data_IF_053520396951
#
_entry.id   IF_053520396951
#
_cell.length_a   1.000
_cell.length_b   1.000
_cell.length_c   1.000
_cell.angle_alpha   90.00
_cell.angle_beta   90.00
_cell.angle_gamma   90.00
#
_symmetry.space_group_name_H-M   'P 1'
#
loop_
_entity.id
_entity.type
_entity.pdbx_description
1 polymer ?
#
# COMPACT_ATOMS: atom_id res chain seq x y z
N UNK A 1 0.46 -1.69 -31.53
CA UNK A 1 -0.59 -2.07 -30.65
C UNK A 1 -0.42 -2.17 -29.56
N UNK A 2 -1.37 -1.42 -28.59
CA UNK A 2 -1.33 -1.30 -26.81
C UNK A 2 -1.58 -2.80 -26.78
N UNK A 3 -0.45 -2.76 -25.51
CA UNK A 3 -0.79 -4.52 -24.89
C UNK A 3 -1.57 -4.29 -23.71
N UNK A 4 -2.56 -5.30 -23.48
CA UNK A 4 -3.93 -5.35 -23.11
C UNK A 4 -3.10 -4.30 -21.59
N UNK A 5 -2.05 -5.45 -21.29
CA UNK A 5 -1.60 -4.76 -19.45
C UNK A 5 -1.23 -3.20 -19.57
N UNK A 6 -0.86 -2.63 -20.30
CA UNK A 6 -0.68 -1.26 -20.44
C UNK A 6 -1.83 -0.72 -20.15
N UNK A 7 -2.50 -1.02 -20.77
CA UNK A 7 -4.01 -0.27 -20.94
C UNK A 7 -5.13 -0.44 -19.77
N UNK A 8 -4.98 -1.60 -18.90
CA UNK A 8 -4.83 -1.34 -17.70
C UNK A 8 -4.44 -0.84 -16.56
N UNK A 9 -3.36 -0.81 -16.67
CA UNK A 9 -2.29 -0.21 -15.65
C UNK A 9 -2.59 1.83 -16.06
N UNK A 10 -3.06 1.99 -16.85
CA UNK A 10 -3.45 3.09 -17.16
C UNK A 10 -4.77 3.63 -16.97
N UNK A 11 -5.56 2.40 -16.99
CA UNK A 11 -7.02 2.86 -16.41
C UNK A 11 -7.04 2.53 -14.87
N UNK A 12 -6.09 2.42 -14.33
CA UNK A 12 -6.17 2.29 -12.50
C UNK A 12 -5.61 3.66 -12.40
N UNK A 13 -4.29 4.19 -12.87
CA UNK A 13 -3.69 5.70 -13.26
C UNK A 13 -4.65 6.64 -13.29
N UNK A 14 -5.85 6.48 -14.20
CA UNK A 14 -6.73 7.35 -14.24
C UNK A 14 -7.98 7.41 -13.17
N UNK A 15 -8.31 6.01 -12.86
CA UNK A 15 -9.42 6.01 -11.75
C UNK A 15 -8.43 6.43 -10.31
N UNK A 16 -7.34 6.62 -10.23
CA UNK A 16 -7.09 7.27 -8.75
C UNK A 16 -6.76 8.47 -9.38
N UNK A 17 -6.97 9.29 -10.33
CA UNK A 17 -6.59 10.84 -10.89
C UNK A 17 -7.97 11.31 -11.15
N UNK A 18 -9.18 10.45 -11.27
CA UNK A 18 -10.38 11.14 -10.92
C UNK A 18 -10.56 10.87 -9.67
N UNK A 19 -10.69 10.09 -8.55
CA UNK A 19 -10.97 10.54 -7.41
C UNK A 19 -10.09 11.26 -6.10
N UNK A 20 -9.20 12.10 -7.09
CA UNK A 20 -8.29 12.92 -6.26
C UNK A 20 -9.05 14.40 -6.80
N UNK A 21 -9.48 14.13 -7.70
CA UNK A 21 -10.15 15.52 -8.59
C UNK A 21 -11.19 15.68 -8.04
N UNK A 22 -12.14 14.34 -7.69
CA UNK A 22 -13.76 14.72 -6.92
C UNK A 22 -13.08 14.90 -5.35
N UNK A 23 -11.97 14.81 -4.96
CA UNK A 23 -11.66 15.36 -3.30
C UNK A 23 -11.05 16.94 -3.47
N UNK A 24 -10.10 16.80 -4.65
CA UNK A 24 -10.03 18.69 -5.01
C UNK A 24 -11.58 19.35 -4.89
N UNK A 25 -12.22 18.60 -5.71
CA UNK A 25 -14.21 19.55 -6.05
C UNK A 25 -14.84 19.25 -4.58
N UNK A 26 -14.79 18.69 -3.67
CA UNK A 26 -15.09 18.00 -2.26
C UNK A 26 -14.25 18.97 -1.11
N UNK A 27 -14.19 19.42 -0.24
CA UNK A 27 -13.33 19.68 1.04
C UNK A 27 -13.71 18.90 1.63
N UNK A 28 -15.00 18.48 2.55
CA UNK A 28 -15.35 18.16 3.55
C UNK A 28 -15.22 16.38 3.48
N UNK A 29 -15.63 15.73 1.93
CA UNK A 29 -14.77 14.19 1.45
C UNK A 29 -13.75 14.15 1.98
N UNK A 30 -12.68 15.39 1.31
CA UNK A 30 -11.09 15.31 1.46
C UNK A 30 -10.73 15.45 3.01
N UNK A 31 -11.59 16.38 3.69
CA UNK A 31 -10.73 16.09 5.31
C UNK A 31 -11.66 14.54 5.83
N UNK A 32 -12.80 14.21 5.81
CA UNK A 32 -12.83 12.84 5.96
C UNK A 32 -11.81 11.66 5.07
N UNK A 33 -11.33 11.54 4.19
CA UNK A 33 -10.52 10.68 3.81
C UNK A 33 -9.25 10.91 4.16
N UNK A 34 -8.85 12.17 4.70
CA UNK A 34 -7.30 12.47 5.62
C UNK A 34 -7.98 12.02 6.92
N UNK A 35 -8.57 12.34 7.25
CA UNK A 35 -8.41 12.06 9.09
C UNK A 35 -9.02 10.72 9.20
N UNK A 36 -8.97 9.65 7.54
CA UNK A 36 -9.64 8.08 7.92
C UNK A 36 -8.04 7.40 7.36
N UNK A 37 -7.45 8.36 6.70
CA UNK A 37 -5.87 7.57 6.23
C UNK A 37 -5.00 7.79 7.61
N UNK A 38 -5.36 9.26 7.91
CA UNK A 38 -4.19 9.38 9.39
C UNK A 38 -4.83 7.98 10.02
N UNK A 39 -5.86 8.06 10.69
CA UNK A 39 -6.34 6.99 11.68
C UNK A 39 -5.53 5.46 11.39
N UNK A 40 -5.98 5.20 9.90
CA UNK A 40 -5.04 4.00 9.52
C UNK A 40 -3.89 3.85 9.23
N UNK A 41 -2.55 5.18 9.54
CA UNK A 41 -1.71 5.03 9.62
C UNK A 41 -1.41 4.50 10.85
N UNK A 42 -1.99 5.53 11.69
CA UNK A 42 -1.87 5.51 13.25
C UNK A 42 -1.87 3.64 13.71
N UNK A 43 -2.96 3.47 13.18
CA UNK A 43 -2.91 2.40 13.92
C UNK A 43 -2.33 1.30 13.76
N UNK A 44 -1.75 1.27 11.69
CA UNK A 44 -0.50 0.27 11.29
C UNK A 44 0.45 0.50 12.07
N UNK A 45 0.23 1.91 12.84
CA UNK A 45 1.65 2.03 13.21
C UNK A 45 1.60 1.70 14.61
N UNK A 46 0.83 0.99 15.23
CA UNK A 46 0.60 0.26 16.85
C UNK A 46 0.65 -1.02 16.60
N UNK A 47 -0.20 -1.43 15.50
CA UNK A 47 -0.39 -2.78 15.52
C UNK A 47 0.86 -3.66 14.58
N UNK A 48 1.59 -2.83 14.09
CA UNK A 48 2.94 -3.44 13.85
C UNK A 48 4.44 -3.02 14.39
N UNK A 49 3.98 -2.35 15.27
CA UNK A 49 5.31 -1.90 16.30
C UNK A 49 6.35 -3.00 16.55
N UNK A 50 6.05 -4.15 16.54
CA UNK A 50 7.04 -5.22 16.56
C UNK A 50 8.00 -5.10 15.60
N UNK A 51 7.12 -5.49 14.58
CA UNK A 51 7.86 -5.75 12.86
C UNK A 51 8.49 -4.47 12.39
N UNK A 52 8.06 -3.03 12.98
CA UNK A 52 8.93 -1.87 13.10
C UNK A 52 10.18 -1.66 13.74
N UNK A 53 9.78 -2.97 14.95
CA UNK A 53 11.28 -2.22 15.71
C UNK A 53 12.19 -3.76 15.90
N UNK A 54 12.03 -4.60 14.96
CA UNK A 54 12.35 -6.04 14.41
C UNK A 54 14.34 -5.48 13.63
N UNK A 55 15.02 -6.03 14.14
CA UNK A 55 16.06 -5.70 12.90
C UNK A 55 15.97 -6.22 11.33
N UNK A 56 15.10 -7.16 11.54
CA UNK A 56 15.33 -7.80 9.80
C UNK A 56 14.11 -7.10 9.40
N UNK A 57 12.92 -6.73 9.56
CA UNK A 57 11.66 -6.47 9.40
C UNK A 57 11.51 -5.04 9.28
N UNK A 58 11.86 -4.45 9.79
CA UNK A 58 11.42 -3.04 9.95
C UNK A 58 11.69 -1.85 8.93
N UNK A 59 12.54 -2.29 8.55
CA UNK A 59 12.49 -1.52 7.07
C UNK A 59 11.17 -1.75 5.74
N UNK A 60 11.38 -2.98 5.78
CA UNK A 60 9.98 -3.22 4.75
C UNK A 60 8.61 -2.69 5.20
N UNK A 61 8.95 -3.04 6.88
CA UNK A 61 7.13 -2.49 7.91
C UNK A 61 6.90 -1.09 7.54
N UNK A 62 8.47 -0.07 7.60
CA UNK A 62 8.40 1.19 7.84
C UNK A 62 8.26 1.77 6.02
N UNK A 63 8.57 1.07 5.20
CA UNK A 63 8.09 1.12 3.64
C UNK A 63 7.01 0.79 3.14
N UNK A 64 6.01 -0.18 3.89
CA UNK A 64 4.54 -0.10 3.68
C UNK A 64 3.66 0.89 4.42
N UNK A 65 4.48 1.46 5.79
CA UNK A 65 3.24 2.33 6.82
C UNK A 65 3.45 3.66 5.76
N UNK A 66 5.03 4.67 5.04
CA UNK A 66 5.24 5.38 4.52
C UNK A 66 5.00 5.32 3.12
N UNK A 67 4.79 4.20 2.10
CA UNK A 67 4.58 4.27 0.99
C UNK A 67 3.09 3.49 0.34
N UNK A 68 2.95 2.93 1.29
CA UNK A 68 1.47 2.12 1.09
C UNK A 68 0.15 2.99 1.94
N UNK A 69 0.72 2.96 3.30
CA UNK A 69 -0.59 3.65 4.33
C UNK A 69 -0.50 4.75 4.52
N UNK A 70 1.00 5.93 4.11
CA UNK A 70 0.69 7.33 4.66
C UNK A 70 0.10 8.58 4.44
N UNK A 71 -0.14 9.08 5.02
CA UNK A 71 -1.31 10.29 4.50
C UNK A 71 -0.30 11.44 3.02
N UNK A 72 0.70 10.39 2.53
CA UNK A 72 1.37 11.74 1.61
C UNK A 72 0.57 11.32 0.35
N UNK A 73 0.06 12.64 -0.41
CA UNK A 73 0.15 12.45 -1.65
C UNK A 73 0.92 12.37 -3.29
N UNK A 74 1.15 10.75 -3.15
CA UNK A 74 1.58 10.47 -4.50
C UNK A 74 1.80 10.72 -5.70
N UNK A 75 0.68 12.28 -5.90
CA UNK A 75 0.37 12.53 -7.40
C UNK A 75 1.47 12.70 -8.34
N UNK A 76 2.86 13.40 -7.44
CA UNK A 76 3.92 13.06 -8.59
C UNK A 76 4.57 12.15 -9.07
N UNK A 77 4.56 11.00 -7.71
CA UNK A 77 4.78 9.52 -8.55
C UNK A 77 4.21 8.76 -9.57
N UNK A 78 2.40 9.16 -9.35
CA UNK A 78 1.70 8.42 -10.22
C UNK A 78 1.70 9.20 -11.61
N UNK A 79 2.17 10.38 -11.99
CA UNK A 79 2.47 11.03 -12.88
C UNK A 79 3.37 10.42 -13.87
N UNK A 80 4.76 10.28 -12.82
CA UNK A 80 5.87 9.87 -13.75
C UNK A 80 5.61 8.40 -14.36
N UNK A 81 5.16 7.47 -13.54
CA UNK A 81 4.63 6.33 -13.20
C UNK A 81 3.85 6.20 -14.89
N UNK A 82 3.03 7.04 -15.39
CA UNK A 82 1.84 6.98 -16.50
C UNK A 82 2.80 7.08 -17.53
N UNK A 83 3.94 7.93 -17.39
CA UNK A 83 4.83 8.33 -18.41
C UNK A 83 5.99 6.98 -18.94
N UNK A 84 6.00 6.21 -17.94
CA UNK A 84 6.66 4.96 -18.48
C UNK A 84 6.39 3.89 -19.08
N UNK A 85 5.06 3.77 -18.33
CA UNK A 85 4.04 2.84 -19.01
C UNK A 85 4.58 1.98 -20.09
N UNK A 86 4.47 2.56 -21.40
CA UNK A 86 4.78 2.12 -22.74
C UNK A 86 6.28 1.44 -22.62
N UNK A 87 7.35 2.27 -22.36
CA UNK A 87 9.08 1.94 -22.22
C UNK A 87 8.86 0.67 -21.22
N UNK A 88 7.92 0.57 -20.18
CA UNK A 88 7.73 -0.40 -19.07
C UNK A 88 7.27 -2.07 -19.62
N UNK A 89 6.30 -1.86 -20.82
CA UNK A 89 5.82 -3.53 -21.38
C UNK A 89 6.65 -3.63 -22.71
N UNK A 90 7.52 -2.36 -22.60
CA UNK A 90 8.57 -2.92 -24.24
C UNK A 90 9.92 -3.28 -23.86
N UNK A 91 10.54 -3.06 -22.25
CA UNK A 91 11.80 -3.38 -22.19
C UNK A 91 11.34 -4.17 -20.74
N UNK A 92 10.48 -4.89 -20.53
CA UNK A 92 10.42 -5.77 -19.15
C UNK A 92 9.78 -7.13 -19.61
N UNK A 93 10.11 -7.91 -18.99
CA UNK A 93 9.23 -9.27 -19.13
C UNK A 93 7.62 -9.36 -18.79
N UNK A 94 6.96 -9.60 -19.14
CA UNK A 94 5.20 -9.85 -18.96
C UNK A 94 4.97 -10.36 -17.62
N UNK A 95 5.38 -10.86 -16.75
CA UNK A 95 5.44 -11.27 -15.35
C UNK A 95 5.80 -9.91 -14.57
N UNK A 96 6.69 -9.41 -14.78
CA UNK A 96 7.14 -7.83 -13.95
C UNK A 96 5.65 -6.96 -14.34
N UNK A 97 5.74 -6.66 -15.64
CA UNK A 97 4.44 -5.74 -16.15
C UNK A 97 3.06 -5.99 -15.29
N UNK A 98 2.93 -7.74 -15.37
CA UNK A 98 1.88 -7.87 -14.52
C UNK A 98 1.98 -7.93 -13.21
N UNK A 99 3.14 -7.87 -12.44
CA UNK A 99 2.70 -7.71 -11.05
C UNK A 99 2.79 -6.09 -10.98
N UNK A 100 3.23 -5.25 -11.95
CA UNK A 100 3.19 -3.89 -12.18
C UNK A 100 2.01 -3.45 -12.32
N UNK A 101 0.78 -4.33 -12.76
CA UNK A 101 -0.60 -3.84 -13.13
C UNK A 101 -1.16 -4.03 -12.15
N UNK A 102 -1.02 -5.24 -11.04
CA UNK A 102 -1.05 -5.90 -10.07
C UNK A 102 -1.37 -4.71 -9.05
N UNK A 103 -0.11 -3.86 -9.03
CA UNK A 103 0.57 -2.41 -8.29
C UNK A 103 -0.66 -1.27 -8.76
N UNK A 104 -1.17 -1.00 -9.75
CA UNK A 104 -2.12 0.11 -10.30
C UNK A 104 -3.32 -0.68 -9.56
N UNK A 105 -3.56 -1.71 -9.84
CA UNK A 105 -4.97 -1.88 -9.15
C UNK A 105 -5.19 -1.78 -7.60
N UNK A 106 -3.65 -2.50 -7.02
CA UNK A 106 -4.04 -2.45 -5.38
C UNK A 106 -4.30 -1.26 -4.94
N UNK A 107 -3.27 0.27 -5.64
CA UNK A 107 -3.81 1.62 -5.41
C UNK A 107 -4.98 2.07 -5.76
N UNK A 108 -5.41 1.89 -6.70
CA UNK A 108 -6.86 2.17 -7.26
C UNK A 108 -8.16 1.24 -6.67
N UNK A 109 -7.51 0.28 -6.06
CA UNK A 109 -8.83 -0.57 -4.73
C UNK A 109 -8.39 0.39 -3.49
N UNK A 110 -7.27 0.68 -3.30
CA UNK A 110 -7.18 1.23 -1.50
C UNK A 110 -7.88 2.26 -1.76
N UNK A 111 -7.51 3.27 -2.81
CA UNK A 111 -8.43 4.73 -2.66
C UNK A 111 -9.49 4.74 -2.89
N UNK A 112 -10.35 3.67 -3.47
CA UNK A 112 -11.45 3.48 -4.03
C UNK A 112 -12.34 2.93 -2.16
N UNK A 113 -11.47 2.28 -1.22
CA UNK A 113 -12.04 1.55 -0.47
C UNK A 113 -11.70 2.74 0.66
N UNK A 114 -10.84 3.70 0.75
CA UNK A 114 -10.84 4.71 1.40
C UNK A 114 -11.95 6.18 1.35
N UNK A 115 -12.29 6.15 0.35
CA UNK A 115 -13.42 7.07 -0.26
C UNK A 115 -14.82 6.45 -0.12
N UNK A 116 -15.01 5.15 -0.23
CA UNK A 116 -16.26 4.67 0.25
C UNK A 116 -16.33 4.32 2.03
N UNK A 117 -15.31 3.95 2.91
CA UNK A 117 -15.09 4.22 4.25
C UNK A 117 -15.10 5.88 4.50
N UNK A 118 -14.44 7.01 3.96
CA UNK A 118 -15.04 7.90 4.34
C UNK A 118 -16.25 8.56 3.94
N UNK A 119 -17.07 8.21 3.64
CA UNK A 119 -18.28 8.81 3.08
C UNK A 119 -19.46 8.33 4.18
N UNK A 120 -18.61 7.14 4.88
CA UNK A 120 -19.18 6.99 5.68
C UNK A 120 -18.98 6.86 7.30
N UNK A 121 -18.36 8.04 7.22
CA UNK A 121 -17.94 8.91 8.38
C UNK A 121 -18.96 9.58 9.46
N UNK A 122 -19.39 9.62 10.72
CA UNK A 122 -20.74 10.51 10.60
C UNK A 122 -19.65 11.38 11.13
N UNK A 123 -18.03 12.11 11.37
CA UNK A 123 -18.09 13.17 11.64
C UNK A 123 -16.36 12.68 11.74
N UNK A 124 -15.64 14.27 12.31
CA UNK A 124 -14.42 14.50 12.18
C UNK A 124 -14.32 14.22 14.09
N UNK A 125 -13.12 14.25 14.62
CA UNK A 125 -12.26 13.03 14.11
C UNK A 125 -12.31 11.98 14.08
N UNK A 126 -11.85 10.89 12.91
CA UNK A 126 -11.83 9.65 12.99
C UNK A 126 -11.73 8.74 14.43
N UNK A 127 -13.08 8.68 15.31
CA UNK A 127 -12.32 7.28 16.24
C UNK A 127 -12.61 6.49 16.54
N UNK A 128 -12.17 5.40 16.64
CA UNK A 128 -12.36 4.25 16.65
C UNK A 128 -13.87 3.56 16.48
N UNK A 129 -14.87 4.13 16.99
CA UNK A 129 -16.18 3.70 17.08
C UNK A 129 -16.03 4.48 15.34
N UNK A 130 -16.16 5.78 15.09
CA UNK A 130 -16.45 6.29 13.74
C UNK A 130 -15.81 5.57 12.69
N UNK A 131 -14.38 4.95 13.00
CA UNK A 131 -13.77 3.90 11.86
C UNK A 131 -14.53 2.31 11.57
N UNK A 132 -14.76 1.96 12.49
CA UNK A 132 -15.49 0.54 12.60
C UNK A 132 -16.96 0.73 11.94
N UNK A 133 -17.92 2.00 11.94
CA UNK A 133 -18.71 1.93 11.70
C UNK A 133 -18.47 2.82 10.52
N UNK A 134 -17.49 2.87 9.74
CA UNK A 134 -17.30 3.61 8.59
C UNK A 134 -16.87 2.36 7.64
N UNK A 135 -16.10 1.59 8.09
CA UNK A 135 -15.69 -0.27 7.52
C UNK A 135 -17.29 -0.88 7.65
N UNK A 136 -18.00 -1.18 8.18
CA UNK A 136 -18.89 -1.44 8.34
C UNK A 136 -20.26 -0.91 7.09
N UNK A 137 -20.36 -0.13 7.16
CA UNK A 137 -21.39 1.14 6.34
C UNK A 137 -20.75 0.74 5.00
N UNK A 138 -19.91 0.64 4.35
CA UNK A 138 -19.08 0.18 3.32
C UNK A 138 -19.81 -0.91 2.49
N UNK A 139 -19.93 -2.12 3.26
CA UNK A 139 -20.21 -3.07 3.15
C UNK A 139 -19.20 -4.10 2.17
N UNK A 140 -18.37 -3.50 2.22
CA UNK A 140 -17.27 -4.08 1.07
C UNK A 140 -16.08 -5.24 1.66
N UNK A 141 -16.68 -6.10 2.05
CA UNK A 141 -16.04 -6.92 3.12
C UNK A 141 -14.72 -7.85 1.90
N UNK A 142 -15.72 -8.22 0.75
CA UNK A 142 -14.59 -9.17 -0.36
C UNK A 142 -14.00 -7.96 -1.33
N UNK A 143 -13.94 -7.14 -1.54
CA UNK A 143 -12.97 -5.83 -1.65
C UNK A 143 -11.50 -5.31 -0.68
N UNK A 144 -12.26 -5.96 0.80
CA UNK A 144 -11.16 -5.53 1.52
C UNK A 144 -9.92 -6.94 1.37
N UNK A 145 -10.51 -8.10 1.46
CA UNK A 145 -9.93 -9.65 1.40
C UNK A 145 -8.85 -9.30 -0.30
N UNK A 146 -9.79 -8.94 -1.25
CA UNK A 146 -8.91 -8.51 -2.28
C UNK A 146 -8.01 -7.33 -2.68
N UNK A 147 -7.85 -6.69 -1.87
CA UNK A 147 -6.59 -5.78 -1.27
C UNK A 147 -5.89 -6.36 -0.63
N UNK A 148 -5.94 -7.29 0.34
CA UNK A 148 -5.00 -8.25 1.38
C UNK A 148 -4.33 -9.08 0.22
N UNK A 149 -4.96 -9.63 -0.73
CA UNK A 149 -4.43 -10.94 -1.64
C UNK A 149 -3.46 -9.85 -2.48
N UNK A 150 -3.73 -8.75 -3.19
CA UNK A 150 -2.98 -8.14 -4.02
C UNK A 150 -1.90 -7.84 -3.26
N UNK A 151 -1.37 -7.10 -2.50
CA UNK A 151 -0.78 -7.39 -0.97
C UNK A 151 0.32 -8.05 -0.92
N UNK A 152 -0.14 -9.09 -0.99
CA UNK A 152 0.51 -9.96 -0.63
C UNK A 152 1.10 -10.94 -2.11
N UNK A 153 0.45 -10.93 -2.66
CA UNK A 153 0.92 -11.34 -3.97
C UNK A 153 2.08 -10.44 -4.55
N UNK A 154 1.72 -8.98 -4.75
CA UNK A 154 2.35 -8.05 -5.19
C UNK A 154 4.36 -8.29 -3.82
N UNK A 155 4.07 -8.38 -2.77
CA UNK A 155 5.02 -8.66 -2.38
C UNK A 155 5.79 -9.98 -1.92
N UNK A 156 5.39 -11.10 -2.46
CA UNK A 156 5.74 -12.77 -2.92
C UNK A 156 6.28 -11.94 -4.43
N UNK A 157 6.03 -11.54 -5.55
CA UNK A 157 7.09 -11.03 -6.60
C UNK A 157 8.39 -10.31 -6.47
N UNK A 158 7.72 -9.21 -5.41
CA UNK A 158 9.20 -8.57 -4.89
C UNK A 158 10.33 -9.36 -4.31
N UNK A 159 9.72 -10.27 -3.16
CA UNK A 159 10.55 -11.18 -2.78
C UNK A 159 11.42 -12.07 -3.86
N UNK A 160 10.44 -12.43 -4.74
CA UNK A 160 11.38 -12.76 -5.85
C UNK A 160 12.11 -12.28 -6.85
N UNK A 161 11.86 -10.80 -7.14
CA UNK A 161 12.77 -10.00 -7.86
C UNK A 161 13.97 -9.15 -7.14
N UNK A 162 13.93 -9.21 -5.80
CA UNK A 162 14.84 -8.97 -4.85
C UNK A 162 16.05 -9.44 -5.00
N UNK A 163 16.06 -10.73 -5.13
CA UNK A 163 17.13 -11.90 -5.16
C UNK A 163 17.86 -11.82 -6.40
N UNK A 164 17.55 -10.99 -6.81
CA UNK A 164 17.86 -10.94 -8.23
C UNK A 164 19.49 -10.28 -8.53
N UNK A 165 20.55 -9.92 -8.24
CA UNK A 165 21.83 -9.23 -8.15
C UNK A 165 21.81 -8.01 -9.17
N UNK A 166 21.34 -8.02 -10.74
CA UNK A 166 21.62 -8.12 -11.88
C UNK A 166 20.14 -6.23 -11.66
N UNK A 167 19.47 -7.15 -11.52
CA UNK A 167 17.71 -5.78 -11.19
C UNK A 167 18.06 -5.04 -10.28
N UNK A 168 19.44 -5.05 -8.87
CA UNK A 168 19.56 -3.89 -7.72
C UNK A 168 20.44 -3.51 -8.53
N UNK A 169 21.43 -3.77 -9.48
CA UNK A 169 22.34 -2.97 -10.30
C UNK A 169 22.17 -1.74 -11.28
N UNK A 170 20.61 -2.63 -12.04
CA UNK A 170 20.46 -2.23 -13.15
C UNK A 170 19.79 -0.54 -12.39
N UNK A 171 19.21 -0.82 -10.92
CA UNK A 171 18.01 0.19 -10.73
C UNK A 171 18.90 1.54 -10.18
N UNK A 172 20.11 1.02 -9.54
CA UNK A 172 20.96 1.83 -9.04
C UNK A 172 21.52 2.53 -10.12
N UNK A 173 22.33 2.27 -11.51
CA UNK A 173 22.57 2.94 -12.71
C UNK A 173 21.34 3.73 -13.26
N UNK A 174 20.29 3.54 -12.70
CA UNK A 174 19.15 4.15 -13.38
C UNK A 174 18.93 5.38 -12.66
N UNK A 175 19.69 6.05 -11.55
CA UNK A 175 19.36 6.78 -10.77
C UNK A 175 19.54 7.69 -11.61
N UNK A 176 20.87 8.74 -12.62
CA UNK A 176 21.23 9.49 -13.47
C UNK A 176 19.80 9.60 -14.58
N UNK A 177 19.64 8.63 -15.51
CA UNK A 177 18.68 9.17 -16.24
C UNK A 177 17.45 9.50 -15.51
N UNK A 178 16.98 8.37 -14.62
CA UNK A 178 15.90 8.75 -14.09
C UNK A 178 15.81 10.08 -14.11
N UNK A 179 16.92 10.37 -13.17
CA UNK A 179 16.65 11.85 -12.68
C UNK A 179 16.82 13.07 -14.07
N UNK A 180 17.59 12.76 -15.45
CA UNK A 180 17.55 13.60 -16.44
C UNK A 180 15.87 13.89 -16.86
N UNK A 181 15.25 12.59 -16.88
CA UNK A 181 13.92 12.27 -17.27
C UNK A 181 13.02 13.27 -16.17
N UNK A 182 13.11 13.84 -15.24
CA UNK A 182 12.29 13.81 -14.23
C UNK A 182 11.44 12.23 -13.33
N UNK A 183 11.90 11.81 -13.18
CA UNK A 183 11.77 10.79 -13.09
C UNK A 183 12.29 10.45 -11.50
N UNK A 184 12.52 11.00 -10.97
CA UNK A 184 13.17 10.69 -9.59
C UNK A 184 12.55 10.26 -8.59
N UNK A 185 10.76 10.42 -8.38
CA UNK A 185 10.32 10.16 -7.20
C UNK A 185 9.48 8.31 -7.72
N UNK A 186 9.49 8.34 -8.51
CA UNK A 186 9.49 6.82 -9.10
C UNK A 186 10.63 6.13 -8.90
N UNK A 187 11.92 6.54 -9.26
CA UNK A 187 13.15 5.78 -8.89
C UNK A 187 13.22 5.58 -7.54
N UNK A 188 12.96 6.88 -6.49
CA UNK A 188 13.30 6.85 -5.30
C UNK A 188 12.24 5.32 -4.66
N UNK A 189 11.20 5.91 -5.00
CA UNK A 189 10.03 4.73 -4.52
C UNK A 189 10.26 3.33 -4.93
N UNK A 190 10.97 3.10 -5.98
CA UNK A 190 11.46 1.33 -6.66
C UNK A 190 12.37 1.06 -6.08
N UNK A 191 13.55 2.26 -5.33
CA UNK A 191 14.94 1.46 -4.41
C UNK A 191 14.26 1.19 -3.26
N UNK A 192 13.61 2.65 -2.56
CA UNK A 192 13.15 2.04 -1.36
C UNK A 192 12.48 0.67 -1.11
N UNK A 193 11.80 0.19 -1.81
CA UNK A 193 11.15 -0.44 -2.15
C UNK A 193 12.08 -2.27 -2.06
N UNK A 194 12.58 -1.84 -3.32
CA UNK A 194 14.12 -3.51 -3.64
C UNK A 194 14.74 -3.17 -2.21
N UNK A 195 15.73 -2.12 -1.88
CA UNK A 195 16.06 -2.23 -0.48
C UNK A 195 15.72 -2.63 0.50
N UNK A 196 14.29 -2.24 1.12
CA UNK A 196 13.55 -2.43 1.94
C UNK A 196 13.14 -4.07 1.95
N UNK A 197 13.04 -4.81 0.95
CA UNK A 197 12.77 -6.22 0.59
C UNK A 197 13.97 -6.98 0.78
N UNK A 198 14.43 -6.85 0.07
CA UNK A 198 16.07 -7.30 -0.23
C UNK A 198 16.92 -7.35 1.20
N UNK A 199 16.94 -6.57 2.00
CA UNK A 199 17.32 -6.72 2.88
C UNK A 199 16.78 -7.66 3.78
N UNK A 200 15.52 -8.22 3.87
CA UNK A 200 14.60 -8.96 4.91
C UNK A 200 15.55 -10.75 4.32
N UNK A 201 16.23 -11.02 3.47
CA UNK A 201 16.37 -12.16 3.02
C UNK A 201 15.49 -13.36 2.94
N UNK A 202 14.30 -12.83 2.26
CA UNK A 202 13.10 -13.62 2.32
C UNK A 202 11.98 -12.81 2.87
N UNK A 203 10.96 -12.81 2.45
CA UNK A 203 9.56 -11.99 3.11
C UNK A 203 8.47 -13.23 3.41
N UNK A 204 8.63 -14.67 2.96
CA UNK A 204 7.42 -15.21 3.41
C UNK A 204 7.05 -15.17 5.14
N UNK A 205 8.09 -15.28 6.01
CA UNK A 205 7.28 -15.37 7.30
C UNK A 205 6.69 -13.60 7.79
N UNK A 206 7.39 -12.78 6.97
CA UNK A 206 7.07 -11.36 7.32
C UNK A 206 5.61 -10.99 6.53
N UNK A 207 5.56 -12.07 5.38
CA UNK A 207 3.94 -12.08 4.37
C UNK A 207 3.22 -12.74 5.05
N UNK A 208 3.18 -13.63 6.07
CA UNK A 208 2.36 -14.54 6.43
C UNK A 208 1.96 -13.79 7.71
N UNK A 209 2.56 -12.65 8.66
CA UNK A 209 2.22 -12.41 9.66
C UNK A 209 1.57 -11.19 9.18
N UNK A 210 1.52 -10.47 8.16
CA UNK A 210 0.63 -9.18 7.64
C UNK A 210 -0.53 -9.79 7.22
N UNK A 211 -0.43 -10.87 6.85
CA UNK A 211 -1.84 -11.87 6.01
C UNK A 211 -2.40 -12.33 7.25
N UNK A 212 -2.59 -12.86 8.54
CA UNK A 212 -2.50 -13.05 9.46
C UNK A 212 -3.67 -11.76 9.91
N UNK A 213 -2.77 -10.89 10.39
CA UNK A 213 -3.53 -9.42 11.45
C UNK A 213 -4.31 -9.07 10.20
N UNK A 214 -3.99 -8.80 8.85
CA UNK A 214 -4.56 -8.29 8.20
C UNK A 214 -6.27 -8.42 7.92
N UNK A 215 -5.98 -9.79 7.94
CA UNK A 215 -7.73 -10.68 7.64
C UNK A 215 -8.06 -10.63 9.21
N UNK A 216 -7.35 -10.92 10.48
CA UNK A 216 -8.20 -10.92 11.47
C UNK A 216 -8.80 -9.65 11.72
N UNK A 217 -8.50 -8.02 11.62
CA UNK A 217 -8.97 -7.03 11.28
C UNK A 217 -10.12 -7.16 10.17
N UNK A 218 -9.87 -7.33 9.35
CA UNK A 218 -10.61 -7.75 8.12
C UNK A 218 -12.19 -8.16 8.86
N UNK A 219 -11.99 -9.22 9.36
CA UNK A 219 -13.17 -10.13 9.71
C UNK A 219 -13.88 -9.30 10.93
N UNK A 220 -12.72 -8.91 11.97
CA UNK A 220 -13.42 -8.02 13.19
C UNK A 220 -14.60 -6.82 13.20
N UNK A 221 -13.89 -6.04 11.62
CA UNK A 221 -14.38 -4.54 11.28
C UNK A 221 -15.63 -4.55 10.84
N UNK A 222 -15.82 -6.42 9.93
CA UNK A 222 -17.21 -6.76 9.37
C UNK A 222 -17.97 -7.60 10.65
N UNK A 223 -17.70 -7.49 11.42
CA UNK A 223 -18.32 -8.29 12.65
C UNK A 223 -18.85 -7.28 14.02
N UNK A 224 -19.81 -7.90 14.60
CA UNK A 224 -20.58 -7.23 15.90
C UNK A 224 -19.55 -6.60 16.05
N UNK A 225 -19.74 -5.68 17.13
CA UNK A 225 -18.60 -4.91 18.05
C UNK A 225 -17.13 -4.50 17.73
N UNK A 226 -17.18 -4.68 16.34
CA UNK A 226 -16.12 -3.79 15.59
C UNK A 226 -15.23 -2.86 16.46
N UNK A 227 -15.96 -2.05 16.85
CA UNK A 227 -15.08 -1.19 17.91
C UNK A 227 -13.56 -1.13 18.93
N UNK A 228 -13.66 -2.31 19.49
CA UNK A 228 -12.56 -2.84 20.09
C UNK A 228 -11.48 -3.30 19.21
N UNK A 229 -11.83 -3.67 17.91
CA UNK A 229 -10.47 -4.34 16.77
C UNK A 229 -9.98 -2.92 16.09
N UNK A 230 -11.09 -1.84 15.89
CA UNK A 230 -10.66 -0.40 15.33
C UNK A 230 -10.19 0.50 16.37
N UNK A 231 -10.16 -0.05 17.68
CA UNK A 231 -9.56 1.07 18.42
C UNK A 231 -7.73 0.80 18.47
N UNK A 232 -6.96 1.94 18.47
CA UNK A 232 -5.54 1.99 18.25
C UNK A 232 -5.39 1.24 19.40
N UNK A 233 -4.22 -0.26 19.41
CA UNK A 233 -3.71 -0.92 20.54
C UNK A 233 -3.08 -0.45 21.07
N UNK A 234 -3.12 -0.70 22.54
CA UNK A 234 -2.32 0.17 23.74
C UNK A 234 -0.81 0.56 23.24
N UNK A 235 -0.26 1.98 23.99
CA UNK A 235 0.87 1.72 23.36
C UNK A 235 2.14 1.15 24.48
N UNK A 236 1.80 -0.42 24.60
CA UNK A 236 2.77 -0.87 24.61
C UNK A 236 3.77 -1.53 24.21
N UNK A 237 5.19 -1.59 24.71
CA UNK A 237 6.28 -2.29 23.61
C UNK A 237 5.70 -3.68 23.10
N UNK A 238 5.82 -3.88 22.07
CA UNK A 238 4.94 -5.68 21.83
C UNK A 238 6.09 -7.01 22.50
N UNK A 239 5.63 -7.61 22.51
CA UNK A 239 6.63 -8.34 23.09
C UNK A 239 7.29 -9.12 22.09
N UNK A 240 9.24 -8.63 22.21
CA UNK A 240 9.96 -8.93 21.43
C UNK A 240 8.87 -9.96 20.70
N UNK A 241 9.56 -10.24 18.97
CA UNK A 241 9.75 -12.15 18.41
C UNK A 241 10.66 -12.53 19.11
N UNK A 242 9.93 -12.84 20.33
CA UNK A 242 11.26 -13.86 20.81
C UNK A 242 10.97 -15.40 20.54
N UNK A 243 12.37 -15.56 19.44
CA UNK A 243 12.35 -16.66 18.68
C UNK A 243 11.05 -17.11 18.46
N UNK A 244 11.09 -16.73 17.36
CA UNK A 244 10.38 -17.34 15.76
C UNK A 244 11.54 -18.23 15.84
N UNK A 245 11.07 -19.16 15.52
CA UNK A 245 12.94 -20.37 15.11
C UNK A 245 13.44 -19.81 13.90
#
# INVERSE_FOLDING_TARGET
MSTPLADRITEHLGTVARMRALRDADPDLAARVHALKAYQAARFARSYADLLAHPRYGAAARFFLDELYGPQEFSQRDAQFGRVVPALVRLFPGELVATVEQLGQLHALTEALDDAAARQLPGLPCTAEAYARAWQGTGRAPAREDQIRLTLAIGTALDRYTRNRLMRSTLKLMRGPAQAAGLSALQKFLESGFDAFGAMKGAGEFLGLVAQRERALAAALFAPGAVQAAALPAPERPPPLDLLP
#
